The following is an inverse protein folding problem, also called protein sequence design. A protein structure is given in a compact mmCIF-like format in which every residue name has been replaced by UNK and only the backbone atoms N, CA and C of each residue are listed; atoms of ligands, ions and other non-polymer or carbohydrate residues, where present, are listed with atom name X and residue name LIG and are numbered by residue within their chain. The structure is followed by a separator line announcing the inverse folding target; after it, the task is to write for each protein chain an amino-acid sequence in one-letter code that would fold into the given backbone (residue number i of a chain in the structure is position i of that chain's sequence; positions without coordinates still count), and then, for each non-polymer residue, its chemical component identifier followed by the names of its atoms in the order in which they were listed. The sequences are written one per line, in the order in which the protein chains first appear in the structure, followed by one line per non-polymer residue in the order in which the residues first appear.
data_IF_087078777186
#
_entry.id   IF_087078777186
#
_cell.length_a   1.000
_cell.length_b   1.000
_cell.length_c   1.000
_cell.angle_alpha   90.00
_cell.angle_beta   90.00
_cell.angle_gamma   90.00
#
_symmetry.space_group_name_H-M   'P 1'
#
loop_
_entity.id
_entity.type
_entity.pdbx_description
1 polymer ?
#
# COMPACT_ATOMS: atom_id res chain seq x y z
N UNK A 1 10.70 -0.85 -40.20
CA UNK A 1 10.16 -2.06 -39.37
C UNK A 1 10.78 -1.89 -38.13
N UNK A 2 11.58 -2.44 -37.56
CA UNK A 2 13.11 -2.58 -36.89
C UNK A 2 12.30 -1.27 -35.64
N UNK A 3 12.88 0.12 -36.25
CA UNK A 3 12.56 1.26 -35.62
C UNK A 3 10.94 1.66 -34.95
N UNK A 4 10.45 1.46 -35.45
CA UNK A 4 9.13 1.62 -35.01
C UNK A 4 8.54 0.87 -34.02
N UNK A 5 9.10 -0.59 -33.82
CA UNK A 5 8.87 -1.63 -33.08
C UNK A 5 9.72 -1.28 -31.79
N UNK A 6 10.94 -0.80 -31.70
CA UNK A 6 11.69 -0.03 -30.27
C UNK A 6 10.84 1.35 -29.85
N UNK A 7 10.39 2.27 -30.72
CA UNK A 7 9.80 3.19 -30.08
C UNK A 7 8.23 2.79 -29.08
N UNK A 8 7.96 1.95 -29.44
CA UNK A 8 6.41 1.61 -29.28
C UNK A 8 6.81 0.59 -27.91
N UNK A 9 7.69 0.17 -27.73
CA UNK A 9 8.39 -0.68 -26.58
C UNK A 9 9.04 0.41 -25.87
N UNK A 10 9.76 1.28 -26.04
CA UNK A 10 9.84 2.57 -24.96
C UNK A 10 8.94 3.16 -24.47
N UNK A 11 7.21 3.43 -25.22
CA UNK A 11 6.20 3.68 -24.42
C UNK A 11 5.38 2.76 -23.83
N UNK A 12 5.92 1.53 -24.03
CA UNK A 12 5.38 0.38 -23.28
C UNK A 12 5.46 0.69 -21.83
N UNK A 13 7.22 0.70 -21.96
CA UNK A 13 8.08 0.41 -20.98
C UNK A 13 7.68 1.62 -19.91
N UNK A 14 7.19 2.78 -20.78
CA UNK A 14 6.88 4.44 -20.05
C UNK A 14 5.42 3.89 -19.11
N UNK A 15 4.58 3.12 -19.61
CA UNK A 15 3.15 3.29 -18.99
C UNK A 15 3.33 2.17 -18.31
N UNK A 16 3.81 0.72 -18.31
CA UNK A 16 4.13 -0.23 -16.89
C UNK A 16 5.28 0.62 -16.07
N UNK A 17 6.11 1.22 -16.27
CA UNK A 17 6.69 2.29 -15.16
C UNK A 17 6.06 3.71 -14.75
N UNK A 18 4.84 3.20 -14.39
CA UNK A 18 3.73 3.90 -13.74
C UNK A 18 4.54 4.36 -12.80
N UNK A 19 4.31 5.92 -12.81
CA UNK A 19 5.39 6.80 -11.96
C UNK A 19 4.98 6.25 -10.17
N UNK A 20 5.81 5.32 -9.81
CA UNK A 20 6.53 5.30 -8.10
C UNK A 20 6.88 6.71 -7.41
N UNK A 21 5.66 7.29 -7.51
CA UNK A 21 6.28 8.31 -6.33
C UNK A 21 6.31 7.37 -5.06
N UNK A 22 7.53 7.33 -4.81
CA UNK A 22 8.58 6.73 -3.64
C UNK A 22 7.08 7.42 -2.37
N UNK A 23 5.98 6.65 -2.12
CA UNK A 23 5.36 7.04 -0.98
C UNK A 23 5.79 6.33 -0.18
N UNK A 24 6.93 7.52 0.96
CA UNK A 24 6.91 6.60 2.01
C UNK A 24 6.32 6.44 2.72
N UNK A 25 6.22 5.27 3.23
CA UNK A 25 5.74 4.31 4.25
C UNK A 25 5.22 5.06 5.29
N UNK A 26 4.44 6.17 5.58
CA UNK A 26 4.51 6.83 6.81
C UNK A 26 3.90 5.37 7.97
N UNK A 27 5.07 5.19 9.15
CA UNK A 27 4.55 4.11 9.95
C UNK A 27 4.66 4.72 11.03
N UNK A 28 3.69 4.97 11.74
CA UNK A 28 3.13 5.26 13.55
C UNK A 28 3.03 3.85 14.04
N UNK A 29 4.01 3.21 14.39
CA UNK A 29 4.04 2.19 15.32
C UNK A 29 5.07 2.43 15.92
N UNK A 30 5.15 1.81 17.32
CA UNK A 30 6.08 1.45 18.27
C UNK A 30 5.85 -0.17 17.81
N UNK A 31 5.50 -0.96 17.42
CA UNK A 31 5.55 -2.63 16.98
C UNK A 31 5.78 -3.12 16.18
N UNK A 32 5.84 -2.17 14.83
CA UNK A 32 5.80 -2.87 13.82
C UNK A 32 7.04 -2.11 12.94
N UNK A 33 7.74 -2.60 12.56
CA UNK A 33 9.49 -1.57 12.02
C UNK A 33 9.36 -1.34 10.31
N UNK A 34 10.03 -0.33 10.12
CA UNK A 34 10.23 -0.48 8.79
C UNK A 34 10.79 -1.66 7.97
N UNK A 35 11.56 -2.46 8.27
CA UNK A 35 12.24 -3.80 7.72
C UNK A 35 10.97 -4.24 7.59
N UNK A 36 10.18 -4.49 8.48
CA UNK A 36 9.36 -5.50 8.94
C UNK A 36 8.07 -5.19 7.40
N UNK A 37 8.26 -3.94 7.06
CA UNK A 37 7.21 -3.78 6.09
C UNK A 37 7.60 -3.87 4.44
N UNK A 38 9.23 -3.79 4.24
CA UNK A 38 9.74 -4.50 2.71
C UNK A 38 9.43 -4.83 1.94
N UNK A 39 8.55 -5.94 2.45
CA UNK A 39 7.91 -6.99 1.32
C UNK A 39 6.68 -5.84 0.69
N UNK A 40 6.11 -4.83 1.62
CA UNK A 40 5.34 -4.41 0.52
C UNK A 40 5.55 -3.13 -0.52
N UNK A 41 7.02 -3.22 -0.61
CA UNK A 41 7.23 -2.26 -1.53
C UNK A 41 7.74 -2.93 -2.80
N UNK A 42 7.30 -4.19 -3.04
CA UNK A 42 7.37 -4.70 -4.59
C UNK A 42 5.81 -4.92 -4.91
N UNK A 43 4.70 -4.31 -5.82
CA UNK A 43 3.99 -4.57 -6.20
C UNK A 43 3.29 -6.17 -6.04
N UNK A 44 3.89 -7.12 -6.17
CA UNK A 44 3.57 -8.26 -6.51
C UNK A 44 3.57 -9.09 -5.58
N UNK A 45 4.05 -8.48 -4.56
CA UNK A 45 4.23 -9.60 -3.23
C UNK A 45 2.85 -10.17 -2.14
N UNK A 46 1.71 -8.97 -2.79
CA UNK A 46 0.57 -9.19 -2.15
C UNK A 46 -0.28 -10.72 -2.69
N UNK A 47 0.08 -10.69 -3.79
CA UNK A 47 -0.42 -12.08 -4.37
C UNK A 47 -0.14 -13.54 -3.56
N UNK A 48 0.98 -13.73 -2.95
CA UNK A 48 1.72 -14.49 -2.16
C UNK A 48 1.20 -15.03 -0.77
N UNK A 49 0.45 -13.87 -0.22
CA UNK A 49 -0.74 -14.00 0.79
C UNK A 49 -1.71 -13.83 0.43
N UNK A 50 -2.25 -15.05 1.69
CA UNK A 50 -3.50 -15.80 2.32
C UNK A 50 -4.79 -14.52 2.06
N UNK A 51 -5.56 -14.77 1.38
CA UNK A 51 -6.88 -13.76 1.34
C UNK A 51 -7.67 -14.17 2.62
N UNK A 52 -7.87 -13.23 3.70
CA UNK A 52 -8.69 -13.72 4.31
C UNK A 52 -9.91 -12.88 4.57
N UNK A 53 -10.14 -12.17 3.50
CA UNK A 53 -11.50 -11.50 3.19
C UNK A 53 -11.59 -10.51 2.32
N UNK A 54 -12.83 -10.50 1.68
CA UNK A 54 -13.46 -9.76 0.36
C UNK A 54 -14.38 -8.83 0.55
N UNK A 55 -14.33 -7.47 0.51
CA UNK A 55 -15.39 -7.14 0.69
C UNK A 55 -15.66 -5.52 -0.40
N UNK A 56 -16.44 -4.56 -0.04
CA UNK A 56 -16.77 -3.96 -1.24
C UNK A 56 -15.62 -2.37 -1.32
N UNK A 57 -14.70 -2.48 -0.40
CA UNK A 57 -13.95 -1.76 0.06
C UNK A 57 -12.42 -2.37 -0.97
N UNK A 58 -12.17 -3.60 -0.85
CA UNK A 58 -10.95 -4.20 -1.28
C UNK A 58 -11.02 -5.79 -0.96
N UNK A 59 -9.45 -5.92 -0.54
CA UNK A 59 -9.08 -7.44 -0.06
C UNK A 59 -7.90 -7.02 0.84
N UNK A 60 -8.63 -8.07 2.01
CA UNK A 60 -7.61 -8.59 2.96
C UNK A 60 -6.70 -9.61 2.73
N UNK A 61 -5.19 -9.39 3.23
CA UNK A 61 -4.41 -10.86 3.25
C UNK A 61 -4.13 -10.84 4.76
N UNK A 62 -3.44 -12.10 4.77
CA UNK A 62 -3.11 -12.43 6.13
C UNK A 62 -1.00 -12.61 6.20
N UNK A 63 -0.51 -12.14 6.26
CA UNK A 63 0.97 -12.08 6.49
C UNK A 63 1.53 -12.50 8.14
N UNK A 64 2.75 -13.07 8.15
CA UNK A 64 3.58 -13.28 9.15
C UNK A 64 4.91 -12.01 8.53
N UNK A 65 5.05 -11.70 9.52
CA UNK A 65 6.18 -10.79 9.94
C UNK A 65 7.44 -11.41 10.08
N UNK A 66 8.99 -12.20 9.53
CA UNK A 66 9.46 -13.03 9.67
C UNK A 66 10.87 -12.66 10.48
N UNK A 67 10.92 -11.06 10.68
CA UNK A 67 11.54 -10.41 11.33
C UNK A 67 11.11 -9.65 13.03
N UNK A 68 9.88 -9.76 13.20
CA UNK A 68 9.38 -9.66 14.46
C UNK A 68 8.75 -10.84 15.10
N UNK A 69 9.29 -11.53 15.02
CA UNK A 69 9.31 -12.99 16.11
C UNK A 69 7.52 -13.56 15.21
N UNK A 70 7.66 -13.69 13.64
CA UNK A 70 6.45 -14.71 13.44
C UNK A 70 5.35 -13.92 13.68
N UNK A 71 4.93 -12.59 13.85
CA UNK A 71 3.94 -12.03 14.67
C UNK A 71 2.84 -12.10 13.15
N UNK A 72 1.70 -12.14 12.98
CA UNK A 72 0.62 -12.02 12.14
C UNK A 72 -0.46 -11.05 12.11
N UNK A 73 -0.26 -10.38 10.97
CA UNK A 73 -0.88 -9.45 10.70
C UNK A 73 -2.07 -9.15 9.39
N UNK A 74 -2.80 -8.38 9.59
CA UNK A 74 -3.63 -8.09 8.70
C UNK A 74 -3.36 -6.95 7.64
N UNK A 75 -3.45 -7.11 6.29
CA UNK A 75 -3.46 -5.92 5.36
C UNK A 75 -4.25 -5.93 4.60
N UNK A 76 -4.92 -4.58 4.47
CA UNK A 76 -5.66 -4.02 3.72
C UNK A 76 -5.81 -3.28 2.04
N UNK A 77 -5.80 -4.00 1.05
CA UNK A 77 -5.90 -3.37 0.06
C UNK A 77 -7.10 -2.93 -0.51
N UNK A 78 -6.72 -1.43 -0.26
CA UNK A 78 -7.61 -0.58 -1.30
C UNK A 78 -8.12 0.11 -1.95
N UNK A 79 -9.18 -0.53 -2.31
CA UNK A 79 -9.55 -0.43 -4.53
C UNK A 79 -10.44 1.14 -4.07
N UNK A 80 -9.89 1.76 -4.81
CA UNK A 80 -10.22 3.33 -4.92
C UNK A 80 -11.95 3.01 -5.75
N UNK A 81 -12.37 2.06 -6.71
CA UNK A 81 -13.43 2.15 -7.03
C UNK A 81 -14.65 2.28 -6.17
N UNK A 82 -14.67 2.48 -5.45
CA UNK A 82 -16.03 2.27 -3.89
C UNK A 82 -16.13 3.50 -3.05
N UNK A 83 -14.35 4.52 -3.08
CA UNK A 83 -14.72 5.63 -2.16
C UNK A 83 -15.31 6.56 -3.12
N UNK A 84 -16.52 7.28 -2.84
CA UNK A 84 -16.72 8.28 -3.32
C UNK A 84 -15.81 9.39 -2.82
N UNK A 85 -15.93 10.25 -4.21
CA UNK A 85 -14.72 11.48 -3.38
C UNK A 85 -15.40 12.03 -2.07
N UNK A 86 -16.76 12.11 -1.39
CA UNK A 86 -16.88 12.29 -0.54
C UNK A 86 -16.15 11.53 1.35
N UNK A 87 -16.43 10.36 0.38
CA UNK A 87 -15.70 9.35 1.50
C UNK A 87 -14.11 9.59 1.54
N UNK A 88 -13.67 9.46 0.59
CA UNK A 88 -12.11 9.85 0.45
C UNK A 88 -11.74 11.33 0.85
N UNK A 89 -12.62 12.07 0.82
CA UNK A 89 -12.34 13.42 1.51
C UNK A 89 -12.47 13.63 3.30
N UNK A 90 -13.34 12.53 3.78
CA UNK A 90 -13.77 11.94 4.91
C UNK A 90 -12.75 11.19 5.22
N UNK A 91 -12.20 10.25 5.04
CA UNK A 91 -11.08 9.40 5.54
C UNK A 91 -9.71 9.95 5.14
N UNK A 92 -9.30 10.99 4.61
CA UNK A 92 -8.09 12.02 4.53
C UNK A 92 -8.27 12.76 5.98
N UNK A 93 -9.83 13.71 6.12
CA UNK A 93 -9.91 14.26 7.21
C UNK A 93 -9.94 13.66 8.75
N UNK A 94 -9.90 12.07 8.55
CA UNK A 94 -9.84 11.26 9.91
C UNK A 94 -8.30 10.74 10.05
N UNK A 95 -7.71 10.68 8.68
CA UNK A 95 -6.12 10.39 9.05
C UNK A 95 -5.46 11.71 9.48
N UNK A 96 -5.59 12.72 9.24
CA UNK A 96 -5.20 13.76 10.09
C UNK A 96 -5.40 14.21 10.72
N UNK A 97 -6.40 13.55 11.60
CA UNK A 97 -6.83 14.00 13.04
C UNK A 97 -6.12 12.97 13.50
N UNK A 98 -6.14 11.45 13.22
CA UNK A 98 -5.62 10.23 13.76
C UNK A 98 -4.15 10.67 13.91
N UNK A 99 -3.32 11.24 13.40
CA UNK A 99 -2.12 11.75 12.84
C UNK A 99 -1.66 12.67 13.63
N UNK A 100 -2.48 13.73 13.98
CA UNK A 100 -2.17 14.79 14.73
C UNK A 100 -2.62 14.41 16.62
N UNK A 101 -3.41 13.34 16.61
CA UNK A 101 -3.82 12.71 17.94
C UNK A 101 -2.55 12.20 18.38
N UNK A 102 -2.00 11.20 17.54
CA UNK A 102 -1.00 10.22 17.72
C UNK A 102 0.19 11.19 17.89
N UNK A 103 0.73 12.10 17.09
CA UNK A 103 1.73 13.20 17.58
C UNK A 103 1.76 14.16 19.03
N UNK A 104 0.05 14.59 19.54
CA UNK A 104 -0.04 15.37 20.70
C UNK A 104 0.41 14.34 21.82
N UNK A 105 -0.19 13.37 21.72
CA UNK A 105 -0.16 11.95 22.87
C UNK A 105 0.98 11.19 22.71
N UNK A 106 1.96 11.16 22.04
CA UNK A 106 2.86 10.90 21.89
C UNK A 106 4.07 10.90 22.46
N UNK A 107 4.26 12.56 22.84
CA UNK A 107 5.38 12.89 23.90
C UNK A 107 4.98 12.84 25.23
#
# INVERSE_FOLDING_TARGET
LVFVFLSLFKSLRALIKGGGKDSEIVLFSMWIKKTDLTFLEKEDRLALFEVIGKGGCGEVYKAELSESNGKIIAIKKIIDAKLSEKDSKRMNQNMHQIRSEIQTVGQ
#
